data_IF_455327308487
#
_entry.id   IF_455327308487
#
_cell.length_a   1.000
_cell.length_b   1.000
_cell.length_c   1.000
_cell.angle_alpha   90.00
_cell.angle_beta   90.00
_cell.angle_gamma   90.00
#
_symmetry.space_group_name_H-M   'P 1'
#
loop_
_entity.id
_entity.type
_entity.pdbx_description
1 polymer ?
#
# COMPACT_ATOMS: atom_id res chain seq x y z
N UNK A 1 -3.64 -24.11 20.40
CA UNK A 1 -3.90 -22.71 19.95
C UNK A 1 -2.63 -21.60 20.20
N UNK A 2 -1.57 -21.84 20.08
CA UNK A 2 -0.12 -21.46 20.39
C UNK A 2 -0.41 -19.89 19.42
N UNK A 3 -0.68 -18.87 19.73
CA UNK A 3 -0.55 -17.65 19.18
C UNK A 3 0.82 -17.62 18.41
N UNK A 4 0.58 -17.53 17.54
CA UNK A 4 2.28 -16.46 16.57
C UNK A 4 1.99 -15.20 17.36
N UNK A 5 2.92 -15.19 18.44
CA UNK A 5 3.48 -13.71 18.70
C UNK A 5 4.49 -13.45 17.61
N UNK A 6 3.88 -12.36 16.46
CA UNK A 6 4.69 -11.43 15.75
C UNK A 6 5.33 -10.97 16.77
N UNK A 7 6.87 -10.67 17.08
CA UNK A 7 7.61 -9.81 17.80
C UNK A 7 7.17 -8.51 17.29
N UNK A 8 6.90 -7.21 17.92
CA UNK A 8 6.77 -6.19 17.41
C UNK A 8 7.96 -5.74 17.44
N UNK A 9 9.01 -6.18 16.70
CA UNK A 9 10.17 -5.49 16.08
C UNK A 9 10.25 -4.21 15.77
N UNK A 10 10.67 -3.01 16.21
CA UNK A 10 10.51 -1.41 15.90
C UNK A 10 10.77 -1.53 14.52
N UNK A 11 10.29 -1.85 13.22
CA UNK A 11 10.41 -1.76 11.95
C UNK A 11 10.61 -0.43 12.01
N UNK A 12 12.22 0.05 11.47
CA UNK A 12 12.35 1.29 11.25
C UNK A 12 11.54 2.46 10.63
N UNK A 13 11.20 3.42 11.00
CA UNK A 13 10.18 4.28 10.60
C UNK A 13 10.60 5.07 9.19
N UNK A 14 10.87 4.23 7.94
CA UNK A 14 11.03 3.97 6.60
C UNK A 14 10.44 5.46 5.97
N UNK A 15 11.06 6.91 6.10
CA UNK A 15 10.54 7.85 6.12
C UNK A 15 10.35 7.63 4.26
N UNK A 16 9.43 7.32 3.48
CA UNK A 16 9.51 7.41 2.15
C UNK A 16 8.84 7.80 1.23
N UNK A 17 8.97 9.16 0.37
CA UNK A 17 8.39 10.01 -0.22
C UNK A 17 7.06 9.21 -0.81
N UNK A 18 5.43 9.82 -0.65
CA UNK A 18 4.71 9.54 -2.26
C UNK A 18 5.14 9.40 -3.04
N UNK A 19 5.72 10.38 -4.10
CA UNK A 19 6.31 10.38 -4.87
C UNK A 19 7.31 8.76 -5.43
N UNK A 20 8.41 8.83 -4.22
CA UNK A 20 8.69 7.52 -4.55
C UNK A 20 7.80 6.24 -4.51
N UNK A 21 7.03 6.11 -3.67
CA UNK A 21 5.94 4.89 -3.59
C UNK A 21 5.29 4.37 -4.91
N UNK A 22 4.62 5.91 -5.48
CA UNK A 22 4.10 5.77 -6.63
C UNK A 22 4.85 5.77 -7.88
N UNK A 23 6.54 6.12 -8.34
CA UNK A 23 7.12 5.53 -9.26
C UNK A 23 7.37 3.90 -9.28
N UNK A 24 7.62 3.59 -8.02
CA UNK A 24 8.14 2.21 -7.54
C UNK A 24 6.74 1.40 -8.10
N UNK A 25 5.38 1.76 -7.36
CA UNK A 25 4.66 0.91 -7.87
C UNK A 25 4.14 0.72 -8.88
N UNK A 26 3.82 2.01 -9.72
CA UNK A 26 3.34 2.40 -11.21
C UNK A 26 4.64 2.30 -12.11
N UNK A 27 5.80 2.22 -12.30
CA UNK A 27 6.76 2.45 -13.28
C UNK A 27 6.53 3.76 -14.18
N UNK A 28 6.27 4.78 -13.13
CA UNK A 28 5.39 5.93 -13.66
C UNK A 28 4.47 6.88 -14.40
N UNK A 29 3.39 5.72 -14.23
CA UNK A 29 2.52 5.44 -15.21
C UNK A 29 1.65 6.50 -14.87
N UNK A 30 1.61 6.11 -13.36
CA UNK A 30 0.44 7.06 -12.57
C UNK A 30 1.45 8.43 -12.30
N UNK A 31 0.97 9.88 -12.82
CA UNK A 31 1.56 11.02 -12.24
C UNK A 31 1.53 11.87 -11.35
N UNK A 32 0.07 11.50 -10.16
CA UNK A 32 -0.40 12.49 -9.49
C UNK A 32 -1.46 11.06 -8.73
N UNK A 33 -1.11 10.69 -7.83
CA UNK A 33 -2.08 10.31 -6.90
C UNK A 33 -3.72 10.26 -7.37
N UNK A 34 -4.83 9.88 -8.16
CA UNK A 34 -6.12 9.77 -8.02
C UNK A 34 -6.53 9.70 -6.56
N UNK A 35 -7.79 11.17 -6.18
CA UNK A 35 -8.05 11.84 -5.17
C UNK A 35 -9.20 10.71 -4.74
N UNK A 36 -10.02 10.44 -5.40
CA UNK A 36 -11.28 10.32 -5.68
C UNK A 36 -11.55 8.92 -6.22
N UNK A 37 -10.25 8.44 -6.70
CA UNK A 37 -10.92 7.01 -7.74
C UNK A 37 -9.43 5.92 -7.44
N UNK A 38 -9.64 4.84 -7.41
CA UNK A 38 -8.70 3.46 -7.12
C UNK A 38 -7.71 3.83 -8.61
N UNK A 39 -6.75 3.55 -8.37
CA UNK A 39 -5.39 3.46 -9.30
C UNK A 39 -5.80 1.93 -10.09
N UNK A 40 -5.89 1.98 -11.21
CA UNK A 40 -6.47 0.70 -12.30
C UNK A 40 -5.13 -0.30 -12.02
N UNK A 41 -5.42 -1.57 -12.16
CA UNK A 41 -4.31 -2.20 -11.85
C UNK A 41 -3.53 -2.25 -12.98
N UNK A 42 -4.19 -2.20 -14.17
CA UNK A 42 -3.16 -1.84 -15.49
C UNK A 42 -2.17 -0.82 -15.30
N UNK A 43 -2.24 -0.16 -14.23
CA UNK A 43 -1.63 0.69 -14.24
C UNK A 43 -0.28 0.51 -12.97
N UNK A 44 -0.62 -0.49 -12.16
CA UNK A 44 0.68 -1.19 -11.44
C UNK A 44 1.57 -1.82 -12.59
N UNK A 45 2.85 -2.01 -11.84
CA UNK A 45 3.98 -2.73 -12.68
C UNK A 45 3.24 -4.43 -11.76
N UNK A 46 3.85 -5.53 -12.64
CA UNK A 46 3.25 -7.09 -12.71
C UNK A 46 3.59 -7.35 -10.92
N UNK A 47 4.51 -7.07 -10.44
CA UNK A 47 4.55 -7.85 -9.31
C UNK A 47 3.81 -7.27 -7.91
N UNK A 48 3.43 -5.68 -7.96
CA UNK A 48 2.13 -5.10 -7.56
C UNK A 48 1.07 -5.38 -7.84
N UNK A 49 0.80 -5.72 -8.80
CA UNK A 49 -0.61 -6.53 -9.54
C UNK A 49 -0.81 -7.74 -9.13
N UNK A 50 0.10 -8.14 -8.82
CA UNK A 50 -0.13 -9.97 -8.09
C UNK A 50 -0.48 -9.82 -6.74
N UNK A 51 0.17 -8.72 -5.88
CA UNK A 51 0.36 -8.55 -4.72
C UNK A 51 -0.95 -7.95 -4.30
N UNK A 52 -1.64 -7.12 -4.94
CA UNK A 52 -2.81 -6.26 -4.77
C UNK A 52 -3.93 -7.93 -4.69
N UNK A 53 -4.01 -8.46 -6.47
CA UNK A 53 -4.91 -9.45 -6.44
C UNK A 53 -5.04 -10.13 -4.56
N UNK A 54 -3.86 -10.89 -5.03
CA UNK A 54 -3.61 -11.63 -3.51
C UNK A 54 -4.37 -10.94 -2.54
N UNK A 55 -3.65 -10.00 -2.00
CA UNK A 55 -4.42 -9.07 -1.03
C UNK A 55 -5.78 -9.03 -0.89
N UNK A 56 -6.34 -8.70 -1.91
CA UNK A 56 -7.57 -8.21 -2.23
C UNK A 56 -8.91 -9.70 -1.91
N UNK A 57 -8.32 -10.56 -1.92
CA UNK A 57 -8.78 -12.15 -2.01
C UNK A 57 -8.54 -12.90 -0.09
N UNK A 58 -7.35 -12.56 -0.02
CA UNK A 58 -7.54 -13.02 1.51
C UNK A 58 -7.72 -12.01 2.35
N UNK A 59 -7.46 -10.87 2.47
CA UNK A 59 -7.60 -10.00 3.43
C UNK A 59 -9.10 -9.81 4.12
N UNK A 60 -9.06 -10.16 5.16
CA UNK A 60 -10.14 -10.39 6.13
C UNK A 60 -10.42 -8.21 6.51
N UNK A 61 -11.49 -8.20 6.69
CA UNK A 61 -11.72 -6.55 5.98
C UNK A 61 -11.57 -6.29 8.19
N UNK A 62 -10.61 -5.69 8.40
CA UNK A 62 -10.04 -5.12 9.33
C UNK A 62 -10.20 -4.10 8.61
N UNK A 63 -11.12 -3.27 10.29
CA UNK A 63 -11.12 -1.40 10.04
C UNK A 63 -9.90 -0.77 10.33
N UNK A 64 -8.82 -0.72 9.63
CA UNK A 64 -7.86 0.15 9.66
C UNK A 64 -8.26 1.04 9.00
N UNK A 65 -8.73 2.41 9.24
CA UNK A 65 -8.55 4.09 9.10
C UNK A 65 -7.00 3.99 9.18
N UNK A 66 -6.60 4.25 8.37
CA UNK A 66 -5.00 5.28 8.29
C UNK A 66 -5.28 6.40 7.94
N UNK A 67 -5.92 7.19 9.59
CA UNK A 67 -6.00 8.63 8.72
C UNK A 67 -4.41 9.44 8.62
N UNK A 68 -4.68 9.71 7.29
CA UNK A 68 -2.99 10.62 6.23
C UNK A 68 -3.72 11.83 6.92
N UNK A 69 -2.83 12.32 7.76
CA UNK A 69 -2.52 13.51 8.49
C UNK A 69 -2.16 14.42 7.21
N UNK A 70 -2.78 14.82 6.42
CA UNK A 70 -1.89 16.13 5.65
C UNK A 70 -2.04 17.54 6.41
N UNK A 71 -0.62 17.16 6.72
CA UNK A 71 0.24 18.98 7.63
C UNK A 71 -0.38 19.75 6.70
N UNK A 72 -0.70 21.17 7.01
CA UNK A 72 -0.91 22.34 6.51
C UNK A 72 0.63 23.11 6.46
#
# INVERSE_FOLDING_TARGET
NKALDNPDEPHPDIEVSDNVVRKTITANQVKTWPKKQKVPAVKLTQKHAILNRVASVNWVPTRHSSDIATGL
#
